data_IF_096949148868
#
_entry.id   IF_096949148868
#
_cell.length_a   1.000
_cell.length_b   1.000
_cell.length_c   1.000
_cell.angle_alpha   90.00
_cell.angle_beta   90.00
_cell.angle_gamma   90.00
#
_symmetry.space_group_name_H-M   'P 1'
#
loop_
_entity.id
_entity.type
_entity.pdbx_description
1 polymer ?
#
# COMPACT_ATOMS: atom_id res chain seq x y z
N UNK A 1 -6.49 -11.80 23.31
CA UNK A 1 -5.65 -12.03 23.64
C UNK A 1 -4.79 -11.99 22.32
N UNK A 2 -3.58 -11.41 22.54
CA UNK A 2 -2.59 -11.33 21.43
C UNK A 2 -2.23 -12.93 20.80
N UNK A 3 -2.30 -12.34 19.07
CA UNK A 3 -2.09 -13.27 18.45
C UNK A 3 -0.43 -14.05 18.62
N UNK A 4 0.37 -13.09 19.00
CA UNK A 4 1.59 -13.93 19.89
C UNK A 4 1.70 -14.59 20.91
N UNK A 5 0.92 -13.75 21.78
CA UNK A 5 0.61 -14.98 22.72
C UNK A 5 -0.03 -16.24 22.86
N UNK A 6 -1.07 -16.09 22.34
CA UNK A 6 -1.85 -17.18 21.92
C UNK A 6 -1.05 -18.07 20.91
N UNK A 7 -0.11 -18.29 20.19
CA UNK A 7 0.65 -19.14 19.56
C UNK A 7 2.21 -19.72 19.82
N UNK A 8 2.54 -18.93 20.65
CA UNK A 8 4.13 -18.98 21.41
C UNK A 8 4.07 -19.71 22.41
N UNK A 9 4.69 -20.64 22.35
CA UNK A 9 5.37 -21.91 23.42
C UNK A 9 6.49 -21.25 24.09
N UNK A 10 6.47 -21.29 25.47
CA UNK A 10 7.48 -20.96 25.97
C UNK A 10 7.89 -19.29 25.88
N UNK A 11 7.31 -18.33 24.75
CA UNK A 11 7.63 -17.13 24.89
C UNK A 11 7.86 -17.02 23.11
N UNK A 12 8.39 -18.46 22.89
CA UNK A 12 8.81 -18.64 21.35
C UNK A 12 7.88 -18.59 20.15
N UNK A 13 8.01 -18.00 19.20
CA UNK A 13 7.85 -17.77 18.10
C UNK A 13 8.31 -18.58 17.04
N UNK A 14 8.08 -19.85 16.54
CA UNK A 14 8.86 -20.64 15.79
C UNK A 14 7.74 -20.72 14.11
N UNK A 15 8.75 -20.94 13.38
CA UNK A 15 7.86 -21.27 12.10
C UNK A 15 6.41 -22.21 12.23
N UNK A 16 6.32 -23.62 12.95
CA UNK A 16 5.20 -23.68 13.28
C UNK A 16 3.99 -23.18 14.03
N UNK A 17 4.48 -22.32 14.79
CA UNK A 17 3.50 -21.09 15.62
C UNK A 17 2.94 -20.27 14.48
N UNK A 18 3.83 -19.64 13.54
CA UNK A 18 3.43 -19.30 12.44
C UNK A 18 2.39 -19.51 11.26
N UNK A 19 2.51 -21.02 11.32
CA UNK A 19 1.59 -21.53 10.58
C UNK A 19 0.58 -22.25 10.97
N UNK A 20 0.41 -22.18 12.11
CA UNK A 20 -0.92 -22.43 13.20
C UNK A 20 -1.30 -21.23 13.14
N UNK A 21 -1.43 -20.15 13.73
CA UNK A 21 -1.44 -19.16 13.17
C UNK A 21 -2.00 -18.83 11.95
N UNK A 22 -1.72 -18.99 11.10
CA UNK A 22 -2.31 -18.14 9.82
C UNK A 22 -3.66 -19.83 9.46
N UNK A 23 -3.44 -20.41 9.91
CA UNK A 23 -4.37 -21.48 9.46
C UNK A 23 -5.57 -21.28 10.58
N UNK A 24 -5.16 -20.69 11.88
CA UNK A 24 -6.64 -20.45 12.70
C UNK A 24 -7.08 -19.23 11.68
N UNK A 25 -6.39 -18.11 11.23
CA UNK A 25 -6.86 -17.37 10.37
C UNK A 25 -7.82 -17.49 8.80
N UNK A 26 -8.27 -19.03 9.26
CA UNK A 26 -8.89 -19.43 7.77
C UNK A 26 -7.55 -19.14 6.51
N UNK A 27 -6.31 -19.05 6.76
CA UNK A 27 -5.78 -18.66 5.37
C UNK A 27 -5.62 -19.96 4.70
N UNK A 28 -5.33 -19.59 3.70
CA UNK A 28 -5.44 -21.50 2.37
C UNK A 28 -3.56 -21.87 2.53
N UNK A 29 -3.70 -23.45 3.16
CA UNK A 29 -2.50 -23.43 3.14
C UNK A 29 -1.49 -23.18 2.12
N UNK A 30 -1.60 -23.01 0.87
CA UNK A 30 -0.54 -22.10 -0.21
C UNK A 30 -0.28 -21.24 -0.21
N UNK A 31 -1.57 -20.53 0.11
CA UNK A 31 -0.85 -19.16 0.84
C UNK A 31 0.21 -19.12 2.25
N UNK A 32 -0.20 -20.49 2.96
CA UNK A 32 0.19 -20.37 3.94
C UNK A 32 2.32 -20.44 4.20
N UNK A 33 1.79 -21.23 2.92
CA UNK A 33 3.31 -22.00 2.30
C UNK A 33 4.27 -20.61 1.58
N UNK A 34 3.37 -20.21 1.16
CA UNK A 34 4.38 -18.54 0.28
C UNK A 34 4.78 -17.55 1.57
N UNK A 35 3.80 -17.39 2.56
CA UNK A 35 3.73 -16.35 3.74
C UNK A 35 5.55 -17.07 4.36
N UNK A 36 5.46 -18.10 5.12
CA UNK A 36 6.20 -18.87 5.71
C UNK A 36 7.75 -18.48 4.77
N UNK A 37 8.35 -19.25 3.74
CA UNK A 37 9.14 -19.20 2.26
C UNK A 37 9.54 -17.62 2.52
N UNK A 38 8.55 -16.55 2.32
CA UNK A 38 8.54 -15.30 2.30
C UNK A 38 9.09 -14.59 3.02
N UNK A 39 8.58 -15.22 4.72
CA UNK A 39 8.85 -14.55 5.76
C UNK A 39 10.53 -14.14 6.13
N UNK A 40 11.51 -15.06 5.79
CA UNK A 40 12.87 -15.44 6.02
C UNK A 40 13.44 -14.08 5.47
N UNK A 41 13.15 -13.40 4.07
CA UNK A 41 13.49 -12.97 3.21
C UNK A 41 12.89 -11.52 2.95
N UNK A 42 11.23 -11.36 2.88
CA UNK A 42 10.76 -10.35 2.77
C UNK A 42 10.35 -9.54 4.03
N UNK A 43 11.01 -8.09 3.58
CA UNK A 43 11.05 -7.28 4.44
C UNK A 43 9.57 -7.10 4.77
N UNK A 44 8.82 -6.14 3.98
CA UNK A 44 7.48 -6.55 3.85
C UNK A 44 6.85 -7.41 4.82
N UNK A 45 6.72 -8.92 4.31
CA UNK A 45 6.32 -10.00 5.03
C UNK A 45 6.62 -10.25 6.59
N UNK A 46 7.50 -9.44 7.01
CA UNK A 46 8.17 -9.20 8.11
C UNK A 46 7.35 -8.76 9.18
N UNK A 47 7.14 -7.46 8.28
CA UNK A 47 6.59 -6.34 8.72
C UNK A 47 5.23 -6.35 9.41
N UNK A 48 4.59 -7.04 8.64
CA UNK A 48 3.38 -7.33 8.11
C UNK A 48 3.09 -8.61 9.72
N UNK A 49 4.10 -9.47 9.54
CA UNK A 49 3.97 -11.00 10.51
C UNK A 49 3.91 -10.06 11.58
N UNK A 50 4.90 -9.30 12.14
CA UNK A 50 4.99 -8.26 13.55
C UNK A 50 3.82 -7.50 13.39
N UNK A 51 3.22 -6.84 13.01
CA UNK A 51 2.70 -6.21 13.38
C UNK A 51 0.90 -7.13 13.47
N UNK A 52 0.56 -8.06 12.60
CA UNK A 52 0.07 -9.03 13.09
C UNK A 52 -0.26 -9.76 14.56
N UNK A 53 1.22 -10.40 14.84
CA UNK A 53 1.14 -10.85 15.96
C UNK A 53 0.83 -10.25 16.96
N UNK A 54 0.85 -8.56 16.91
CA UNK A 54 0.44 -7.60 18.37
C UNK A 54 -0.97 -7.45 17.93
N UNK A 55 -2.23 -8.22 16.69
CA UNK A 55 -3.71 -7.59 17.19
C UNK A 55 -4.22 -8.81 18.25
N UNK A 56 -4.76 -8.43 19.05
CA UNK A 56 -6.10 -8.81 19.42
C UNK A 56 -6.69 -9.87 18.95
N UNK A 57 -6.74 -11.84 19.26
CA UNK A 57 -7.76 -11.99 18.36
C UNK A 57 -9.50 -11.77 18.35
N UNK A 58 -9.37 -10.98 18.89
CA UNK A 58 -10.82 -10.61 18.27
C UNK A 58 -11.11 -9.16 17.92
N UNK A 59 -9.68 -8.38 17.32
CA UNK A 59 -9.58 -7.52 16.48
C UNK A 59 -9.80 -7.65 14.62
N UNK A 60 -10.68 -6.76 13.75
CA UNK A 60 -10.76 -7.27 12.92
C UNK A 60 -9.24 -6.78 12.13
N UNK A 61 -8.77 -8.04 11.59
CA UNK A 61 -7.98 -8.16 10.94
C UNK A 61 -7.38 -7.74 9.37
N UNK A 62 -8.78 -7.13 8.90
CA UNK A 62 -9.03 -6.31 7.83
C UNK A 62 -8.11 -5.05 7.23
N UNK A 63 -7.82 -4.49 8.23
CA UNK A 63 -7.66 -2.81 8.51
C UNK A 63 -5.81 -3.36 8.30
N UNK A 64 -5.91 -4.17 8.70
CA UNK A 64 -4.16 -4.70 8.75
C UNK A 64 -3.78 -5.07 7.48
N UNK A 65 -4.52 -5.38 6.59
CA UNK A 65 -4.38 -6.49 5.29
C UNK A 65 -4.54 -5.19 4.38
N UNK A 66 -5.44 -3.95 4.68
CA UNK A 66 -5.52 -3.18 4.02
C UNK A 66 -4.62 -2.31 4.12
N UNK A 67 -3.79 -1.84 5.07
CA UNK A 67 -2.63 -1.17 5.00
C UNK A 67 -1.58 -1.69 4.62
N UNK A 68 -1.29 -3.16 4.55
CA UNK A 68 -0.18 -3.52 4.41
C UNK A 68 -0.75 -3.60 2.35
N UNK A 69 -1.58 -4.25 2.14
CA UNK A 69 -2.20 -3.72 0.69
C UNK A 69 -1.73 -2.76 0.06
N UNK A 70 -2.20 -1.64 0.50
CA UNK A 70 -1.93 0.11 0.19
C UNK A 70 -0.57 0.08 0.19
N UNK A 71 -0.05 -0.05 1.16
CA UNK A 71 1.55 -0.12 1.27
C UNK A 71 2.34 -0.87 -0.04
N UNK A 72 1.89 -1.94 -0.17
CA UNK A 72 2.63 -3.03 -1.41
C UNK A 72 2.36 -2.11 -3.08
N UNK A 73 0.88 -1.28 -2.85
CA UNK A 73 0.12 -1.48 -3.82
C UNK A 73 1.36 0.75 -4.07
N UNK A 74 1.70 1.49 -2.66
CA UNK A 74 2.65 2.34 -2.63
C UNK A 74 3.79 2.06 -3.42
N UNK A 75 4.58 1.18 -3.59
CA UNK A 75 5.77 0.93 -4.27
C UNK A 75 5.69 0.66 -5.82
N UNK A 76 4.35 1.13 -6.10
CA UNK A 76 4.39 0.79 -7.83
C UNK A 76 3.89 2.22 -8.17
N UNK A 77 4.68 2.84 -8.84
CA UNK A 77 4.44 4.05 -9.33
C UNK A 77 3.21 4.19 -9.87
N UNK A 78 2.20 4.84 -9.56
CA UNK A 78 0.98 5.33 -10.07
C UNK A 78 1.30 6.17 -11.10
N UNK A 79 0.28 5.35 -12.21
CA UNK A 79 0.94 6.52 -13.57
C UNK A 79 -1.31 6.94 -14.14
N UNK A 80 -1.37 7.97 -14.42
CA UNK A 80 -2.63 8.31 -15.02
C UNK A 80 -2.30 9.39 -15.84
N UNK A 81 -3.59 9.27 -16.94
CA UNK A 81 -3.89 10.50 -18.18
C UNK A 81 -4.33 12.04 -17.54
N UNK A 82 -4.43 12.89 -18.41
CA UNK A 82 -4.68 13.64 -17.63
C UNK A 82 -6.14 14.29 -17.24
N UNK A 83 -7.38 13.30 -18.11
CA UNK A 83 -8.46 13.14 -17.91
C UNK A 83 -8.47 12.87 -16.14
N UNK A 84 -8.04 11.91 -15.92
CA UNK A 84 -8.18 11.19 -14.53
C UNK A 84 -7.31 12.10 -13.70
N UNK A 85 -6.44 12.61 -13.73
CA UNK A 85 -6.21 13.78 -13.40
C UNK A 85 -6.93 14.99 -12.44
N UNK A 86 -7.43 15.02 -14.26
CA UNK A 86 -8.15 16.17 -14.30
C UNK A 86 -9.83 16.41 -12.99
N UNK A 87 -10.41 14.53 -13.46
CA UNK A 87 -11.37 14.29 -12.22
C UNK A 87 -10.86 14.41 -10.69
N UNK A 88 -9.60 14.20 -10.47
CA UNK A 88 -9.04 13.93 -8.84
C UNK A 88 -8.43 15.23 -8.39
N UNK A 89 -8.12 16.06 -9.47
CA UNK A 89 -7.96 17.34 -8.54
C UNK A 89 -8.84 18.59 -8.98
N UNK A 90 -9.91 18.25 -9.54
CA UNK A 90 -10.70 19.68 -10.26
C UNK A 90 -10.09 20.60 -10.88
N UNK A 91 -8.88 20.45 -11.63
CA UNK A 91 -8.41 21.30 -12.49
C UNK A 91 -8.86 21.05 -13.95
N UNK A 92 -8.99 21.75 -14.63
CA UNK A 92 -9.10 21.50 -15.97
C UNK A 92 -7.57 20.82 -16.59
N UNK A 93 -7.74 20.23 -18.14
CA UNK A 93 -6.40 19.81 -18.74
C UNK A 93 -5.74 20.78 -19.03
N UNK A 94 -6.40 21.77 -19.06
CA UNK A 94 -5.01 23.15 -20.15
C UNK A 94 -4.20 23.66 -18.11
N UNK A 95 -4.78 23.81 -17.32
CA UNK A 95 -4.25 23.82 -16.17
C UNK A 95 -3.66 22.95 -15.38
N UNK A 96 -3.75 21.96 -15.65
CA UNK A 96 -2.67 20.32 -15.47
C UNK A 96 -1.18 20.61 -16.29
N UNK A 97 -1.69 21.00 -17.37
CA UNK A 97 -0.46 21.41 -18.52
C UNK A 97 0.25 22.24 -18.07
N UNK A 98 -0.35 23.24 -17.68
CA UNK A 98 0.51 24.70 -17.28
C UNK A 98 0.92 24.70 -15.66
N UNK A 99 0.36 23.62 -15.10
CA UNK A 99 1.18 23.45 -13.43
C UNK A 99 2.51 22.38 -14.12
N UNK A 100 2.04 21.54 -14.57
CA UNK A 100 3.28 20.63 -14.94
C UNK A 100 4.31 21.13 -15.71
N UNK A 101 4.07 22.05 -16.70
CA UNK A 101 5.35 22.86 -17.15
C UNK A 101 6.12 23.93 -16.35
N UNK A 102 5.32 23.82 -15.32
CA UNK A 102 6.24 24.90 -14.22
C UNK A 102 6.66 24.05 -12.96
N UNK A 103 6.68 22.87 -13.26
CA UNK A 103 7.32 22.17 -12.07
C UNK A 103 6.37 21.95 -11.20
N UNK A 104 5.10 22.45 -10.79
CA UNK A 104 3.97 22.25 -9.45
C UNK A 104 3.15 21.46 -9.64
N UNK A 105 3.95 20.09 -10.49
CA UNK A 105 2.89 18.66 -10.12
C UNK A 105 4.20 18.02 -10.25
N UNK A 106 5.10 17.90 -9.32
CA UNK A 106 6.44 16.85 -9.12
C UNK A 106 5.98 15.48 -8.73
N UNK A 107 5.11 15.29 -8.25
CA UNK A 107 4.09 14.32 -7.65
C UNK A 107 3.11 13.39 -8.92
N UNK A 108 3.27 14.11 -10.10
CA UNK A 108 1.91 13.19 -10.93
C UNK A 108 2.97 12.92 -12.42
N UNK A 109 2.75 11.49 -12.74
CA UNK A 109 3.36 10.99 -13.69
C UNK A 109 1.90 11.03 -14.95
N UNK A 110 2.23 11.95 -15.86
CA UNK A 110 0.79 11.88 -17.05
C UNK A 110 1.40 11.15 -18.45
N UNK A 111 0.86 9.90 -18.41
CA UNK A 111 1.03 8.96 -19.71
C UNK A 111 0.43 9.79 -20.82
N UNK A 112 0.94 10.13 -21.74
CA UNK A 112 1.09 10.26 -23.04
C UNK A 112 0.23 9.06 -24.25
N UNK A 113 -0.41 8.85 -24.32
CA UNK A 113 -0.59 7.62 -25.96
C UNK A 113 0.53 7.29 -26.85
N UNK A 114 1.25 6.40 -26.31
CA UNK A 114 2.48 5.90 -27.31
C UNK A 114 3.78 6.96 -27.78
N UNK A 115 4.50 6.53 -26.81
CA UNK A 115 5.77 7.56 -27.17
C UNK A 115 6.36 8.96 -26.99
N UNK A 116 7.67 9.08 -26.43
CA UNK A 116 8.50 10.10 -26.10
C UNK A 116 7.95 10.95 -25.01
N UNK A 117 7.34 10.85 -23.56
CA UNK A 117 7.38 11.62 -22.38
C UNK A 117 8.75 11.06 -21.55
N UNK A 118 9.45 12.53 -21.34
CA UNK A 118 10.72 12.76 -20.18
C UNK A 118 9.77 11.55 -18.52
N UNK A 119 9.82 10.45 -18.47
CA UNK A 119 9.65 9.65 -17.51
C UNK A 119 9.98 10.65 -16.16
N UNK A 120 9.09 10.94 -15.38
CA UNK A 120 9.19 11.87 -14.09
C UNK A 120 8.61 10.36 -13.54
N UNK A 121 9.34 9.75 -12.06
CA UNK A 121 8.61 8.64 -11.55
C UNK A 121 8.09 9.14 -10.25
N UNK A 122 6.97 9.21 -9.66
CA UNK A 122 6.03 9.17 -8.56
C UNK A 122 6.20 8.55 -7.94
N UNK A 123 6.66 8.45 -6.74
CA UNK A 123 7.41 7.65 -5.55
C UNK A 123 6.55 7.39 -4.14
N UNK A 124 5.61 8.11 -4.49
CA UNK A 124 3.89 8.07 -2.81
C UNK A 124 3.04 8.13 -2.99
N UNK A 125 1.96 7.64 -3.28
CA UNK A 125 1.24 8.31 -3.15
C UNK A 125 -0.02 8.64 -2.01
N UNK A 126 0.87 8.36 -0.69
CA UNK A 126 0.51 9.69 0.17
C UNK A 126 0.82 10.98 0.65
N UNK A 127 2.43 11.22 0.10
CA UNK A 127 2.38 12.63 -0.66
C UNK A 127 1.49 12.99 -1.90
N UNK A 128 0.73 12.18 -2.63
CA UNK A 128 0.24 12.77 -3.74
C UNK A 128 -1.27 13.02 -2.73
N UNK A 129 -2.05 12.16 -2.13
CA UNK A 129 -3.60 12.97 -1.19
C UNK A 129 -2.96 13.65 -0.33
N UNK A 130 -2.09 13.69 0.23
CA UNK A 130 -1.39 14.97 1.00
C UNK A 130 -1.53 16.12 0.59
N UNK A 131 -0.77 16.28 -0.57
CA UNK A 131 -0.58 17.72 -1.56
C UNK A 131 -1.84 17.76 -2.39
N UNK A 132 -3.10 16.80 -2.52
CA UNK A 132 -4.52 17.14 -2.91
C UNK A 132 -5.50 17.65 -1.95
N UNK A 133 -5.14 16.66 -0.99
CA UNK A 133 -6.13 17.12 0.66
C UNK A 133 -5.64 18.83 1.25
N UNK A 134 -4.19 19.53 1.16
CA UNK A 134 -3.69 20.44 1.77
C UNK A 134 -4.05 21.54 1.06
N UNK A 135 -3.92 21.52 -0.37
CA UNK A 135 -4.77 22.43 -1.75
C UNK A 135 -6.00 22.74 -2.17
N UNK A 136 -6.79 22.28 -1.09
CA UNK A 136 -8.32 21.90 -1.18
C UNK A 136 -8.77 21.30 -2.64
N UNK A 137 -7.71 20.85 -3.29
CA UNK A 137 -8.33 20.41 -4.87
C UNK A 137 -8.78 19.08 -5.04
N UNK A 138 -9.26 18.22 -3.97
CA UNK A 138 -10.33 17.10 -3.69
C UNK A 138 -11.59 17.77 -3.74
N UNK A 139 -12.61 17.35 -5.07
CA UNK A 139 -13.85 17.13 -4.43
C UNK A 139 -14.30 15.96 -4.02
N UNK A 140 -14.85 16.17 -2.26
CA UNK A 140 -15.28 15.15 -1.89
C UNK A 140 -16.74 14.99 -2.64
N UNK A 141 -16.32 13.86 -3.31
CA UNK A 141 -17.96 13.12 -3.54
C UNK A 141 -18.57 12.84 -2.61
#
# INVERSE_FOLDING_TARGET
>A
MKLFDKYSINGNFSNYSLESMLKDLNISNDLVNEIIIRYSISSLTKEFIEKLKKIDDKENIINLLLEFFLLADKMKPITCNKQTLSKLTGLSERQIEKKRRKRELPHYQLTGGNAAGRKIIVYDPYIVMKSLLENNEVKTI
#
